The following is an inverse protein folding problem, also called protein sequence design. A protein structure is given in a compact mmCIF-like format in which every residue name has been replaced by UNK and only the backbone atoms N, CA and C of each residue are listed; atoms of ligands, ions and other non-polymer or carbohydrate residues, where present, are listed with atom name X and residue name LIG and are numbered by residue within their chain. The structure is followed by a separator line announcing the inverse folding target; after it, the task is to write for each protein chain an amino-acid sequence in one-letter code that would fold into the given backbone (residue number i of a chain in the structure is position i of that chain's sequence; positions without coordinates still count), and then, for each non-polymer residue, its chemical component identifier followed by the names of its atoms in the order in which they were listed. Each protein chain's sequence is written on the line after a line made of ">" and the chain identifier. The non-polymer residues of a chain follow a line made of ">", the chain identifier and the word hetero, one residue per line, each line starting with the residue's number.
data_IF_601269470923
#
_entry.id   IF_601269470923
#
_cell.length_a   1.000
_cell.length_b   1.000
_cell.length_c   1.000
_cell.angle_alpha   90.00
_cell.angle_beta   90.00
_cell.angle_gamma   90.00
#
_symmetry.space_group_name_H-M   'P 1'
#
loop_
_entity.id
_entity.type
_entity.pdbx_description
1 polymer ?
#
# COMPACT_ATOMS: atom_id res chain seq x y z
N UNK A 1 -2.94 15.25 -4.82
CA UNK A 1 -2.63 13.62 -3.89
C UNK A 1 -3.93 13.75 -3.02
N UNK A 2 -4.30 15.09 -2.53
CA UNK A 2 -5.32 14.67 -1.13
C UNK A 2 -6.89 14.29 -1.86
N UNK A 3 -6.96 14.62 -3.32
CA UNK A 3 -7.85 14.31 -3.86
C UNK A 3 -8.38 12.72 -4.55
N UNK A 4 -6.75 12.31 -4.95
CA UNK A 4 -6.67 11.39 -5.19
C UNK A 4 -6.46 9.98 -3.94
N UNK A 5 -6.31 10.22 -3.05
CA UNK A 5 -6.34 9.94 -1.43
C UNK A 5 -7.55 9.59 -0.77
N UNK A 6 -8.20 10.49 -1.17
CA UNK A 6 -9.96 10.90 -0.36
C UNK A 6 -11.08 9.99 -1.21
N UNK A 7 -10.59 10.20 -2.73
CA UNK A 7 -11.98 9.95 -3.98
C UNK A 7 -11.61 7.88 -4.25
N UNK A 8 -10.53 7.83 -4.13
CA UNK A 8 -9.89 6.55 -4.58
C UNK A 8 -9.24 5.79 -3.71
N UNK A 9 -7.95 6.10 -3.25
CA UNK A 9 -7.30 5.33 -2.72
C UNK A 9 -7.82 4.94 -1.29
N UNK A 10 -8.53 6.00 -0.12
CA UNK A 10 -9.10 5.34 0.94
C UNK A 10 -9.87 4.76 0.81
N UNK A 11 -10.97 4.97 0.29
CA UNK A 11 -12.49 3.94 -0.11
C UNK A 11 -11.89 2.45 -0.80
N UNK A 12 -10.62 2.01 -1.61
CA UNK A 12 -10.66 0.87 -1.58
C UNK A 12 -9.60 0.49 -0.65
N UNK A 13 -9.08 1.06 0.44
CA UNK A 13 -8.18 0.32 1.64
C UNK A 13 -9.29 0.13 2.49
N UNK A 14 -9.91 1.30 2.57
CA UNK A 14 -11.79 0.91 3.66
C UNK A 14 -12.05 -0.32 3.48
N UNK A 15 -12.47 -0.54 2.09
CA UNK A 15 -13.11 -2.18 2.06
C UNK A 15 -12.29 -3.08 2.10
N UNK A 16 -10.80 -3.23 2.24
CA UNK A 16 -10.39 -4.48 2.60
C UNK A 16 -10.06 -4.10 3.89
N UNK A 17 -9.95 -3.18 4.67
CA UNK A 17 -10.00 -3.17 6.00
C UNK A 17 -11.64 -4.01 6.78
N UNK A 18 -12.76 -3.51 5.57
CA UNK A 18 -14.21 -4.26 6.20
C UNK A 18 -13.95 -5.34 5.62
N UNK A 19 -13.26 -6.01 4.83
CA UNK A 19 -13.04 -7.25 4.25
C UNK A 19 -12.55 -8.40 5.50
N UNK A 20 -11.79 -7.27 5.95
CA UNK A 20 -10.69 -8.41 6.59
C UNK A 20 -9.67 -8.84 6.16
N UNK A 21 -9.42 -7.55 5.29
CA UNK A 21 -7.90 -8.35 3.94
C UNK A 21 -6.75 -7.26 4.64
N UNK A 22 -7.52 -6.54 5.20
CA UNK A 22 -6.37 -5.61 6.22
C UNK A 22 -6.16 -5.16 7.24
N UNK A 23 -5.62 -4.91 8.01
CA UNK A 23 -5.59 -4.50 9.51
C UNK A 23 -5.96 -2.64 9.86
N UNK A 24 -5.20 -2.31 8.99
CA UNK A 24 -5.00 -0.47 9.00
C UNK A 24 -4.52 -0.46 7.48
N UNK A 25 -4.69 1.16 7.03
CA UNK A 25 -4.16 1.86 6.09
C UNK A 25 -3.54 2.87 6.24
N UNK A 26 -3.04 4.03 6.41
CA UNK A 26 -2.69 5.15 6.36
C UNK A 26 -1.41 6.07 5.06
N UNK A 27 -1.57 7.24 4.40
CA UNK A 27 -1.20 8.03 3.56
C UNK A 27 -0.54 9.07 5.00
N UNK A 28 1.01 8.90 4.89
CA UNK A 28 1.73 9.08 6.00
C UNK A 28 2.52 10.38 4.75
N UNK A 29 2.98 11.51 5.53
CA UNK A 29 3.68 12.89 4.75
C UNK A 29 4.95 12.95 5.73
N UNK A 30 6.09 13.19 4.70
CA UNK A 30 7.16 13.92 5.76
C UNK A 30 7.01 14.76 5.88
N UNK A 31 7.18 15.34 7.93
CA UNK A 31 6.59 16.49 8.87
C UNK A 31 7.75 17.40 8.36
N UNK A 32 8.60 17.26 7.94
CA UNK A 32 10.39 18.35 7.58
C UNK A 32 11.53 17.10 6.48
N UNK A 33 11.19 17.52 5.08
CA UNK A 33 11.91 17.37 4.37
C UNK A 33 13.44 17.47 4.50
N UNK A 34 14.32 17.76 4.95
CA UNK A 34 15.49 18.08 5.49
C UNK A 34 16.67 16.96 4.78
N UNK A 35 17.05 17.65 4.02
CA UNK A 35 18.64 16.87 3.02
C UNK A 35 18.18 16.53 1.78
N UNK A 36 19.56 16.74 1.08
CA UNK A 36 19.10 16.32 -0.50
C UNK A 36 18.58 15.40 -0.87
N UNK A 37 18.45 14.67 -0.14
CA UNK A 37 18.26 13.24 -0.76
C UNK A 37 17.25 12.71 -0.32
N UNK A 38 16.10 13.61 0.29
CA UNK A 38 14.59 13.21 1.01
C UNK A 38 13.76 13.44 -0.67
N UNK A 39 13.81 12.92 -1.26
CA UNK A 39 12.74 13.15 -2.77
C UNK A 39 12.09 12.51 -2.68
N UNK A 40 10.82 11.71 -1.53
CA UNK A 40 9.87 11.65 -1.34
C UNK A 40 9.22 11.81 -0.47
N UNK A 41 8.13 12.76 -0.27
CA UNK A 41 7.58 13.25 0.64
C UNK A 41 5.98 12.72 1.20
N UNK A 42 5.88 11.36 0.63
CA UNK A 42 4.63 10.59 0.80
C UNK A 42 5.00 9.61 0.88
N UNK A 43 4.57 8.52 2.13
CA UNK A 43 4.84 6.94 2.24
C UNK A 43 2.90 6.36 2.52
N UNK A 44 3.09 5.59 2.00
CA UNK A 44 1.84 4.75 1.95
C UNK A 44 2.29 3.31 3.09
N UNK A 45 1.34 3.21 4.04
CA UNK A 45 1.57 1.82 5.27
C UNK A 45 0.53 1.12 5.42
N UNK A 46 0.85 0.03 4.59
CA UNK A 46 -0.13 -1.20 5.04
C UNK A 46 -0.16 -2.11 6.17
N UNK A 47 -0.68 -1.73 7.24
CA UNK A 47 -0.61 -2.82 8.47
C UNK A 47 -1.48 -4.07 7.82
N UNK A 48 -1.00 -5.52 8.50
CA UNK A 48 -1.69 -6.32 8.54
C UNK A 48 -1.46 -6.98 10.32
N UNK A 49 -2.32 -7.64 10.43
CA UNK A 49 -2.38 -8.78 11.94
C UNK A 49 -1.42 -9.32 12.15
N UNK A 50 -1.05 -10.63 11.06
CA UNK A 50 0.12 -11.36 10.70
C UNK A 50 0.17 -11.35 9.38
N UNK A 51 1.00 -12.45 9.03
CA UNK A 51 1.77 -13.03 8.02
C UNK A 51 0.56 -13.50 7.23
N UNK A 52 -0.24 -14.38 7.75
CA UNK A 52 -1.33 -15.08 6.45
C UNK A 52 -2.38 -13.93 6.12
N UNK A 53 -2.57 -12.85 7.18
CA UNK A 53 -3.43 -11.95 6.32
C UNK A 53 -2.92 -11.16 5.52
N UNK A 54 -1.50 -10.76 5.53
CA UNK A 54 -0.57 -10.56 4.31
C UNK A 54 -0.75 -11.11 3.40
N UNK A 55 -0.71 -12.35 3.44
CA UNK A 55 -0.69 -13.02 1.91
C UNK A 55 -1.82 -13.58 1.17
N UNK A 56 -3.16 -13.58 2.24
CA UNK A 56 -4.27 -13.83 1.88
C UNK A 56 -4.87 -12.10 0.89
N UNK A 57 -4.48 -11.45 1.57
CA UNK A 57 -4.50 -10.00 1.18
C UNK A 57 -3.83 -9.57 -0.69
N UNK A 58 -2.85 -10.53 -0.57
CA UNK A 58 -2.15 -10.30 -2.07
C UNK A 58 -2.82 -11.40 -3.42
N UNK A 59 -3.21 -12.91 -2.41
CA UNK A 59 -4.15 -13.12 -3.22
C UNK A 59 -5.33 -12.63 -3.53
N UNK A 60 -6.06 -12.08 -2.47
CA UNK A 60 -7.36 -11.14 -3.12
C UNK A 60 -7.42 -10.58 -4.11
N UNK A 61 -6.51 -9.72 -4.32
CA UNK A 61 -6.57 -8.47 -5.42
C UNK A 61 -6.54 -9.19 -6.79
N UNK A 62 -6.16 -10.57 -7.02
CA UNK A 62 -6.56 -11.19 -8.42
C UNK A 62 -7.97 -11.65 -8.58
N UNK A 63 -8.88 -12.67 -7.33
CA UNK A 63 -9.81 -12.90 -7.32
C UNK A 63 -11.25 -12.14 -8.16
N UNK A 64 -11.50 -10.93 -7.81
CA UNK A 64 -12.37 -10.27 -8.30
C UNK A 64 -11.94 -8.98 -9.49
N UNK A 65 -10.82 -9.48 -10.28
CA UNK A 65 -10.52 -8.52 -11.25
C UNK A 65 -11.04 -9.19 -12.50
N UNK A 66 -11.23 -8.33 -13.49
CA UNK A 66 -11.66 -8.89 -15.17
C UNK A 66 -10.22 -9.13 -15.70
N UNK A 67 -10.45 -9.29 -16.71
CA UNK A 67 -9.08 -10.10 -17.46
C UNK A 67 -8.72 -8.55 -18.33
N UNK A 68 -9.22 -7.88 -18.62
CA UNK A 68 -8.42 -6.58 -18.38
C UNK A 68 -8.18 -5.80 -17.55
N UNK A 69 -8.70 -5.77 -16.03
CA UNK A 69 -7.84 -5.27 -14.96
C UNK A 69 -6.30 -5.74 -14.48
N UNK A 70 -6.45 -7.33 -15.10
CA UNK A 70 -5.44 -8.10 -14.74
C UNK A 70 -3.97 -7.43 -15.98
N UNK A 71 -4.45 -7.34 -17.23
CA UNK A 71 -3.77 -7.27 -17.82
C UNK A 71 -2.90 -5.89 -17.89
N UNK A 72 -3.94 -4.77 -17.63
CA UNK A 72 -3.49 -3.09 -17.24
C UNK A 72 -2.80 -3.43 -15.70
N UNK A 73 -2.67 -4.08 -14.69
CA UNK A 73 -1.87 -4.31 -13.85
C UNK A 73 -0.92 -4.79 -14.25
N UNK A 74 -0.52 -5.70 -14.98
CA UNK A 74 0.49 -6.73 -15.08
C UNK A 74 1.40 -5.29 -16.13
N UNK A 75 0.72 -4.86 -16.72
CA UNK A 75 1.55 -3.52 -17.63
C UNK A 75 2.01 -2.43 -16.90
N UNK A 76 1.51 -2.53 -16.04
CA UNK A 76 1.60 -1.46 -14.56
C UNK A 76 3.03 -2.01 -13.55
N UNK A 77 3.08 -3.35 -13.50
CA UNK A 77 4.09 -4.00 -12.65
C UNK A 77 5.26 -3.84 -13.34
N UNK A 78 5.43 -4.73 -14.82
CA UNK A 78 6.26 -4.57 -15.69
C UNK A 78 6.99 -2.81 -16.32
N UNK A 79 6.25 -1.91 -15.82
CA UNK A 79 6.50 -0.29 -16.37
C UNK A 79 7.23 -0.32 -15.10
N UNK A 80 7.32 -0.74 -13.72
CA UNK A 80 7.93 -0.25 -12.31
C UNK A 80 8.99 -1.12 -11.64
N UNK A 81 10.30 0.40 -12.13
CA UNK A 81 11.34 -0.01 -11.73
C UNK A 81 11.37 0.10 -10.31
N UNK A 82 11.14 -1.16 -9.69
CA UNK A 82 11.60 -1.23 -8.29
C UNK A 82 12.92 -1.33 -7.89
N UNK A 83 13.38 -0.29 -7.47
CA UNK A 83 14.74 -0.11 -7.14
C UNK A 83 15.72 -1.38 -5.83
N UNK A 84 14.57 -0.64 -4.81
CA UNK A 84 15.21 -1.69 -3.75
C UNK A 84 13.43 -2.07 -2.58
N UNK A 85 13.72 -3.79 -1.87
CA UNK A 85 12.69 -4.09 -0.90
C UNK A 85 13.55 -3.78 0.17
N UNK A 86 12.63 -3.60 1.58
CA UNK A 86 13.60 -3.76 3.05
C UNK A 86 11.90 -4.32 3.40
N UNK A 87 12.21 -5.54 3.97
CA UNK A 87 11.48 -5.98 5.10
C UNK A 87 12.11 -5.48 6.21
N UNK A 88 11.16 -5.01 7.01
CA UNK A 88 11.51 -4.89 8.82
C UNK A 88 10.16 -5.58 10.00
N UNK A 89 10.77 -5.81 10.54
CA UNK A 89 9.60 -6.51 11.74
C UNK A 89 9.50 -4.68 12.64
N UNK A 90 8.01 -4.53 13.20
CA UNK A 90 7.76 -3.50 13.85
C UNK A 90 8.30 -4.22 15.44
N UNK A 91 9.18 -3.89 16.27
CA UNK A 91 9.68 -4.03 17.28
C UNK A 91 8.54 -3.20 18.33
N UNK A 92 8.34 -2.22 18.08
CA UNK A 92 7.75 -1.22 19.30
C UNK A 92 6.72 0.02 18.81
N UNK A 93 6.62 0.00 19.06
CA UNK A 93 5.33 1.35 18.55
C UNK A 93 5.16 2.39 20.11
N UNK A 94 6.12 3.62 20.12
CA UNK A 94 5.90 4.56 21.28
C UNK A 94 4.83 5.72 20.54
N UNK A 95 3.43 5.63 21.48
CA UNK A 95 2.57 6.69 21.17
C UNK A 95 2.98 8.09 21.71
#
# INVERSE_FOLDING_TARGET
>A
MKKAEKEVFLPIHQSRINKGLMGHWSLLRTALPFGSEAKSTHLTMNVYKDYLQFFNAQEYEDLESTSEQRAAVEKGLKSRDQKWVYLATLENAVR
#
